data_IF_094353414037
#
_entry.id   IF_094353414037
#
_cell.length_a   1.000
_cell.length_b   1.000
_cell.length_c   1.000
_cell.angle_alpha   90.00
_cell.angle_beta   90.00
_cell.angle_gamma   90.00
#
_symmetry.space_group_name_H-M   'P 1'
#
loop_
_entity.id
_entity.type
_entity.pdbx_description
1 polymer ?
#
# COMPACT_ATOMS: atom_id res chain seq x y z
N UNK A 1 -7.06 8.14 -4.56
CA UNK A 1 -6.04 7.81 -4.52
C UNK A 1 -4.94 7.93 -5.42
N UNK A 2 -3.97 8.82 -5.36
CA UNK A 2 -3.25 9.27 -6.04
C UNK A 2 -2.12 8.03 -6.26
N UNK A 3 -1.56 7.75 -5.76
CA UNK A 3 -0.45 6.02 -6.07
C UNK A 3 -1.20 5.34 -6.54
N UNK A 4 -2.04 5.22 -6.88
CA UNK A 4 -2.95 3.74 -7.50
C UNK A 4 -3.81 4.02 -8.60
N UNK A 5 -3.29 4.38 -9.60
CA UNK A 5 -4.04 4.89 -10.70
C UNK A 5 -3.36 3.65 -12.02
N UNK A 6 -2.43 3.37 -11.67
CA UNK A 6 -1.47 1.98 -12.62
C UNK A 6 -1.81 0.84 -11.88
N UNK A 7 -1.92 0.87 -10.71
CA UNK A 7 -2.00 -0.69 -9.84
C UNK A 7 -2.55 -1.99 -10.79
N UNK A 8 -3.74 -1.61 -11.47
CA UNK A 8 -4.43 -2.88 -11.95
C UNK A 8 -3.48 -3.06 -13.26
N UNK A 9 -2.76 -2.38 -13.92
CA UNK A 9 -1.78 -2.43 -15.17
C UNK A 9 -0.56 -3.21 -14.63
N UNK A 10 -0.22 -3.00 -13.31
CA UNK A 10 0.72 -3.53 -12.59
C UNK A 10 0.77 -4.79 -12.08
N UNK A 11 -0.77 -4.99 -11.55
CA UNK A 11 -0.93 -6.29 -11.31
C UNK A 11 -1.03 -7.38 -12.33
N UNK A 12 -1.77 -7.04 -13.55
CA UNK A 12 -1.89 -7.90 -14.62
C UNK A 12 -0.76 -7.89 -14.60
N UNK A 13 0.04 -7.54 -14.91
CA UNK A 13 1.39 -7.44 -15.47
C UNK A 13 2.02 -8.52 -15.13
N UNK A 14 2.12 -8.52 -13.78
CA UNK A 14 2.79 -9.33 -12.54
C UNK A 14 2.06 -10.69 -12.86
N UNK A 15 0.46 -10.98 -12.91
CA UNK A 15 -0.13 -11.71 -12.79
C UNK A 15 0.50 -12.60 -13.92
N UNK A 16 0.30 -12.22 -14.98
CA UNK A 16 0.96 -12.52 -17.10
C UNK A 16 2.22 -13.17 -17.14
N UNK A 17 3.32 -12.80 -15.76
CA UNK A 17 4.94 -12.53 -16.22
C UNK A 17 4.87 -13.86 -15.19
N UNK A 18 3.99 -14.44 -14.48
CA UNK A 18 4.34 -15.18 -13.12
C UNK A 18 5.48 -14.41 -12.21
N UNK A 19 5.19 -13.13 -11.67
CA UNK A 19 5.63 -12.40 -10.76
C UNK A 19 5.28 -12.50 -9.72
N UNK A 20 5.98 -13.12 -8.84
CA UNK A 20 5.13 -13.01 -7.23
C UNK A 20 4.30 -11.81 -7.07
N UNK A 21 3.53 -11.51 -6.61
CA UNK A 21 2.71 -10.30 -5.81
C UNK A 21 1.71 -10.62 -4.76
N UNK A 22 2.22 -9.22 -3.56
CA UNK A 22 1.08 -9.58 -2.52
C UNK A 22 0.42 -7.96 -2.38
N UNK A 23 -0.88 -8.29 -2.46
CA UNK A 23 -1.99 -7.68 -2.28
C UNK A 23 -2.09 -6.54 -0.58
N UNK A 24 -2.12 -5.84 -0.44
CA UNK A 24 -2.79 -5.41 0.40
C UNK A 24 -3.81 -4.40 0.57
N UNK A 25 -4.88 -4.37 1.28
CA UNK A 25 -6.13 -3.99 1.20
C UNK A 25 -6.31 -2.99 2.51
N UNK A 26 -7.13 -1.81 2.52
CA UNK A 26 -7.69 -1.03 3.78
C UNK A 26 -8.32 -1.63 4.90
N UNK A 27 -8.73 -3.16 4.49
CA UNK A 27 -9.46 -3.71 5.61
C UNK A 27 -8.44 -4.72 6.21
N UNK A 28 -7.12 -4.94 6.08
CA UNK A 28 -6.19 -5.73 6.55
C UNK A 28 -5.58 -5.18 7.92
N UNK A 29 -6.25 -5.43 8.97
CA UNK A 29 -5.47 -4.61 10.18
C UNK A 29 -4.17 -4.63 10.44
N UNK A 30 -3.22 -5.33 9.46
CA UNK A 30 -1.67 -5.53 9.89
C UNK A 30 -1.41 -4.32 8.70
N UNK A 31 -1.82 -3.70 7.73
CA UNK A 31 -1.48 -3.11 6.33
C UNK A 31 -0.71 -1.75 6.58
N UNK A 32 -1.41 -1.21 8.07
CA UNK A 32 -0.77 0.34 8.68
C UNK A 32 0.71 0.17 8.86
N UNK A 33 1.11 -0.74 9.70
CA UNK A 33 1.99 -1.55 9.78
C UNK A 33 3.43 -1.75 8.96
N UNK A 34 2.89 -2.57 7.83
CA UNK A 34 3.44 -3.14 6.51
C UNK A 34 3.77 -2.11 5.91
N UNK A 35 3.06 -1.08 5.38
CA UNK A 35 2.91 0.27 4.64
C UNK A 35 4.06 1.15 5.23
N UNK A 36 4.03 1.37 6.73
CA UNK A 36 5.07 2.06 7.35
C UNK A 36 6.34 1.39 7.15
N UNK A 37 6.43 0.05 7.48
CA UNK A 37 7.99 -0.37 7.17
C UNK A 37 8.05 -0.26 6.02
N UNK A 38 7.47 -0.75 4.51
CA UNK A 38 7.49 -0.36 3.64
C UNK A 38 8.56 1.21 3.20
N UNK A 39 7.75 2.19 3.93
CA UNK A 39 8.17 3.35 3.64
C UNK A 39 9.66 3.90 3.79
N UNK A 40 10.17 2.92 5.17
CA UNK A 40 10.78 2.99 5.70
C UNK A 40 12.15 2.40 4.68
N UNK A 41 11.68 1.74 4.65
CA UNK A 41 12.58 0.86 3.69
C UNK A 41 12.95 1.03 2.30
N UNK A 42 11.82 2.00 1.68
CA UNK A 42 12.16 3.01 0.74
C UNK A 42 13.00 3.75 0.67
N UNK A 43 12.97 4.15 1.80
CA UNK A 43 14.04 5.63 1.95
C UNK A 43 15.23 4.61 2.57
N UNK A 44 15.73 4.14 3.17
CA UNK A 44 17.07 3.26 3.21
C UNK A 44 17.62 2.77 2.16
N UNK A 45 16.49 2.19 1.04
CA UNK A 45 16.96 1.33 -0.39
C UNK A 45 17.33 2.64 -1.64
N UNK A 46 17.30 3.73 -1.09
CA UNK A 46 17.24 5.35 -1.69
C UNK A 46 16.37 5.46 -3.11
N UNK A 47 14.95 4.83 -2.61
CA UNK A 47 13.87 5.18 -3.82
C UNK A 47 13.76 7.05 -4.06
N UNK A 48 13.24 7.09 -4.65
CA UNK A 48 12.99 8.79 -5.44
C UNK A 48 12.22 9.67 -4.00
N UNK A 49 12.42 10.68 -4.08
CA UNK A 49 11.74 11.47 -2.87
C UNK A 49 9.93 11.43 -3.24
N UNK A 50 9.83 11.77 -5.03
CA UNK A 50 8.93 11.62 -5.15
C UNK A 50 8.01 10.38 -5.11
N UNK A 51 8.49 9.23 -5.03
CA UNK A 51 8.12 7.73 -4.49
C UNK A 51 7.58 7.88 -3.09
N UNK A 52 8.54 8.18 -2.25
CA UNK A 52 8.92 8.64 -0.79
C UNK A 52 7.17 9.20 -0.60
N UNK A 53 7.42 10.49 -0.57
CA UNK A 53 6.47 11.46 -0.84
C UNK A 53 4.73 10.85 -0.86
N UNK A 54 4.78 10.47 -2.08
CA UNK A 54 3.57 9.76 -2.24
C UNK A 54 3.10 8.51 -1.63
N UNK A 55 4.14 7.42 -1.29
CA UNK A 55 3.52 6.39 0.08
C UNK A 55 3.46 7.21 1.14
N UNK A 56 3.81 8.51 1.61
CA UNK A 56 3.68 8.98 3.32
C UNK A 56 2.56 9.79 3.11
N UNK A 57 2.18 10.91 2.23
CA UNK A 57 1.39 11.93 2.22
C UNK A 57 0.05 10.91 1.88
N UNK A 58 -0.13 10.21 0.07
CA UNK A 58 -1.45 9.58 -0.02
C UNK A 58 -1.43 8.15 0.31
N UNK A 59 -0.85 7.80 0.17
CA UNK A 59 -0.95 5.86 0.18
C UNK A 59 -1.17 5.54 1.83
N UNK A 60 -0.54 5.95 2.35
CA UNK A 60 -0.78 5.84 3.97
C UNK A 60 -1.52 6.44 4.48
N UNK A 61 -1.95 8.04 4.27
CA UNK A 61 -3.35 8.54 4.66
C UNK A 61 -4.42 8.07 4.32
N UNK A 62 -4.73 7.71 2.99
CA UNK A 62 -5.62 7.00 2.58
C UNK A 62 -6.26 5.39 3.25
N UNK A 63 -5.28 4.76 3.33
CA UNK A 63 -5.68 3.89 4.50
C UNK A 63 -5.80 3.83 5.87
N UNK A 64 -4.99 4.45 6.51
CA UNK A 64 -5.50 5.48 7.65
C UNK A 64 -6.69 5.98 8.06
N UNK A 65 -7.04 6.91 7.08
CA UNK A 65 -8.75 7.22 6.94
C UNK A 65 -9.34 6.59 6.79
N UNK A 66 -9.63 5.38 6.01
CA UNK A 66 -10.27 4.22 5.55
C UNK A 66 -10.52 3.41 7.07
N UNK A 67 -9.26 3.28 7.47
CA UNK A 67 -9.62 2.77 9.11
C UNK A 67 -10.38 3.13 10.04
N UNK A 68 -9.62 4.32 10.01
CA UNK A 68 -10.76 5.28 11.30
C UNK A 68 -12.34 5.70 10.50
N UNK A 69 -13.14 5.11 9.65
CA UNK A 69 -13.71 5.59 9.07
C UNK A 69 -14.69 4.37 8.67
N UNK A 70 -14.17 3.44 8.75
CA UNK A 70 -15.11 2.37 8.32
C UNK A 70 -13.73 1.21 9.59
N UNK A 71 -13.97 1.24 11.13
CA UNK A 71 -13.21 0.16 11.50
C UNK A 71 -14.12 -1.20 11.68
N UNK A 72 -15.13 -1.47 11.38
CA UNK A 72 -15.73 -2.43 11.34
C UNK A 72 -15.45 -2.92 10.30
N UNK A 73 -14.97 -2.97 9.49
CA UNK A 73 -14.56 -3.47 7.85
C UNK A 73 -12.69 -4.10 8.16
N UNK A 74 -12.47 -3.82 9.08
CA UNK A 74 -10.75 -3.64 9.26
C UNK A 74 -11.00 -5.26 10.34
N UNK A 75 -10.01 -6.23 9.95
CA UNK A 75 -10.05 -7.37 10.89
C UNK A 75 -9.03 -7.97 9.99
N UNK A 76 -7.87 -9.52 10.81
CA UNK A 76 -7.21 -9.62 10.69
C UNK A 76 -7.37 -10.59 9.04
N UNK A 77 -6.34 -10.74 8.23
CA UNK A 77 -6.06 -11.27 7.10
C UNK A 77 -7.16 -12.67 7.42
N UNK A 78 -7.32 -13.58 6.67
CA UNK A 78 -7.83 -14.80 6.58
C UNK A 78 -6.70 -15.86 5.87
#
# INVERSE_FOLDING_TARGET
MAATKDQRKLLNRCVMNEIPVFVLTGTDRCAMAALRAYAEAAKQMGCTNVFVEDLECNVIPDFRDFQLQEPEKVKLPD
#
